data_IF_599310548537
#
_entry.id   IF_599310548537
#
_cell.length_a   1.000
_cell.length_b   1.000
_cell.length_c   1.000
_cell.angle_alpha   90.00
_cell.angle_beta   90.00
_cell.angle_gamma   90.00
#
_symmetry.space_group_name_H-M   'P 1'
#
loop_
_entity.id
_entity.type
_entity.pdbx_description
1 polymer ?
#
# COMPACT_ATOMS: atom_id res chain seq x y z
N UNK A 1 -2.49 -11.90 11.62
CA UNK A 1 -2.05 -12.08 10.60
C UNK A 1 -2.65 -11.27 9.46
N UNK A 2 -1.85 -10.87 8.26
CA UNK A 2 -2.65 -10.35 7.03
C UNK A 2 -2.23 -11.20 5.81
N UNK A 3 -3.35 -11.37 4.89
CA UNK A 3 -3.08 -11.60 3.93
C UNK A 3 -3.02 -11.15 2.40
N UNK A 4 -1.86 -11.07 1.42
CA UNK A 4 -1.57 -10.04 0.93
C UNK A 4 -1.81 -10.76 -0.85
N UNK A 5 -2.28 -10.44 -1.96
CA UNK A 5 -2.55 -10.82 -3.20
C UNK A 5 -1.21 -10.13 -4.20
N UNK A 6 0.36 -10.81 -3.50
CA UNK A 6 1.60 -10.34 -4.03
C UNK A 6 2.18 -11.93 -4.45
N UNK A 7 1.64 -12.63 -5.16
CA UNK A 7 2.05 -13.96 -5.85
C UNK A 7 2.04 -13.67 -7.30
N UNK A 8 3.05 -14.08 -8.19
CA UNK A 8 3.34 -14.06 -9.49
C UNK A 8 2.63 -15.09 -10.24
N UNK A 9 0.98 -14.68 -10.83
CA UNK A 9 1.03 -16.04 -11.33
C UNK A 9 -1.28 -14.84 -11.33
N UNK A 10 -2.19 -16.07 -12.12
CA UNK A 10 -3.51 -15.40 -12.20
C UNK A 10 -4.09 -15.16 -10.65
N UNK A 11 -4.40 -13.60 -10.81
CA UNK A 11 -4.86 -13.01 -9.83
C UNK A 11 -6.32 -13.68 -9.04
N UNK A 12 -6.69 -13.65 -8.04
CA UNK A 12 -7.74 -14.59 -7.29
C UNK A 12 -9.09 -13.65 -8.27
N UNK A 13 -9.82 -14.20 -8.17
CA UNK A 13 -10.97 -14.03 -8.63
C UNK A 13 -12.11 -13.65 -7.56
N UNK A 14 -12.96 -13.13 -8.14
CA UNK A 14 -13.79 -12.40 -6.81
C UNK A 14 -14.31 -13.47 -5.52
N UNK A 15 -14.57 -14.34 -6.26
CA UNK A 15 -15.20 -15.66 -5.30
C UNK A 15 -14.33 -16.41 -4.26
N UNK A 16 -13.11 -16.05 -4.57
CA UNK A 16 -11.86 -16.83 -4.15
C UNK A 16 -11.16 -15.71 -2.87
N UNK A 17 -11.77 -14.25 -3.31
CA UNK A 17 -10.93 -12.76 -2.65
C UNK A 17 -12.42 -13.01 -1.30
N UNK A 18 -13.61 -13.40 -1.78
CA UNK A 18 -14.58 -13.23 -0.49
C UNK A 18 -14.97 -14.77 0.38
N UNK A 19 -14.17 -15.56 -0.11
CA UNK A 19 -13.79 -17.31 0.75
C UNK A 19 -12.99 -16.88 1.91
N UNK A 20 -11.26 -16.09 0.91
CA UNK A 20 -9.99 -15.91 2.13
C UNK A 20 -11.11 -14.63 3.31
N UNK A 21 -11.94 -14.16 3.03
CA UNK A 21 -12.24 -12.55 3.98
C UNK A 21 -12.63 -13.91 4.78
N UNK A 22 -13.95 -14.49 4.71
CA UNK A 22 -14.51 -15.43 5.66
C UNK A 22 -13.70 -16.57 6.31
N UNK A 23 -12.10 -16.95 5.97
CA UNK A 23 -11.38 -17.68 6.35
C UNK A 23 -10.41 -16.59 7.45
N UNK A 24 -9.91 -15.55 6.78
CA UNK A 24 -9.51 -14.92 7.41
C UNK A 24 -9.69 -14.22 9.05
N UNK A 25 -11.40 -13.57 9.13
CA UNK A 25 -12.18 -13.42 10.44
C UNK A 25 -11.88 -14.71 11.11
N UNK A 26 -12.17 -16.22 10.72
CA UNK A 26 -11.92 -16.99 11.23
C UNK A 26 -10.90 -17.77 11.83
N UNK A 27 -9.58 -16.80 11.33
CA UNK A 27 -8.45 -17.39 12.13
C UNK A 27 -7.96 -16.11 12.43
N UNK A 28 -9.14 -15.19 13.03
CA UNK A 28 -8.69 -13.92 13.81
C UNK A 28 -7.76 -13.06 13.15
N UNK A 29 -7.76 -13.18 11.78
CA UNK A 29 -7.19 -11.71 10.79
C UNK A 29 -8.27 -11.18 10.50
N UNK A 30 -7.83 -9.49 10.15
CA UNK A 30 -8.70 -8.38 10.65
C UNK A 30 -8.48 -7.42 9.41
N UNK A 31 -7.20 -7.47 8.68
CA UNK A 31 -6.92 -6.56 7.72
C UNK A 31 -6.47 -7.36 5.91
N UNK A 32 -7.15 -7.07 5.37
CA UNK A 32 -6.41 -7.59 3.89
C UNK A 32 -5.92 -6.22 2.59
N UNK A 33 -4.31 -6.72 2.50
CA UNK A 33 -3.75 -5.24 1.57
C UNK A 33 -4.21 -5.73 0.13
N UNK A 34 -4.75 -5.29 -0.92
CA UNK A 34 -5.25 -5.24 -2.28
C UNK A 34 -3.53 -4.69 -3.20
N UNK A 35 -2.96 -5.24 -3.21
CA UNK A 35 -1.87 -5.01 -3.71
C UNK A 35 -1.45 -5.59 -5.37
N UNK A 36 -2.32 -6.66 -6.35
CA UNK A 36 -1.69 -7.33 -7.01
C UNK A 36 -1.71 -7.14 -8.33
N UNK A 37 -0.24 -7.93 -8.51
CA UNK A 37 0.79 -7.15 -9.40
C UNK A 37 0.38 -7.29 -10.83
N UNK A 38 -0.75 -7.88 -11.00
CA UNK A 38 -1.04 -8.44 -12.35
C UNK A 38 -2.13 -7.58 -12.82
N UNK A 39 -2.49 -6.50 -11.84
CA UNK A 39 -3.92 -5.05 -12.23
C UNK A 39 -2.83 -4.07 -12.61
N UNK A 40 -3.44 -4.47 -14.50
CA UNK A 40 -2.53 -3.18 -15.40
C UNK A 40 -2.20 -2.11 -14.51
N UNK A 41 -3.82 -1.49 -13.83
CA UNK A 41 -4.11 -0.26 -13.63
C UNK A 41 -3.60 0.05 -12.01
N UNK A 42 -3.25 -1.06 -11.26
CA UNK A 42 -2.66 -0.85 -10.10
C UNK A 42 -1.30 -0.56 -10.28
N UNK A 43 -0.40 -0.66 -11.12
CA UNK A 43 1.20 -0.84 -11.65
C UNK A 43 1.07 -0.29 -12.90
N UNK A 44 1.31 -0.74 -13.84
CA UNK A 44 1.63 -0.27 -15.14
C UNK A 44 1.14 0.65 -15.65
N UNK A 45 -0.54 1.37 -15.58
CA UNK A 45 -1.41 1.90 -16.51
C UNK A 45 -1.64 2.83 -14.84
N UNK A 46 -1.12 2.96 -14.06
CA UNK A 46 -1.62 3.56 -12.64
C UNK A 46 -2.70 5.09 -13.11
N UNK A 47 -2.19 5.84 -14.44
CA UNK A 47 -2.95 7.01 -14.49
C UNK A 47 -4.21 6.67 -14.75
N UNK A 48 -4.42 5.61 -15.62
CA UNK A 48 -5.36 5.40 -16.26
C UNK A 48 -6.77 5.22 -15.02
N UNK A 49 -7.85 5.85 -15.09
CA UNK A 49 -9.49 5.42 -14.51
C UNK A 49 -9.78 4.18 -14.76
N UNK A 50 -9.95 3.41 -13.01
CA UNK A 50 -11.04 2.49 -13.91
C UNK A 50 -12.34 2.57 -14.21
N UNK A 51 -12.86 1.35 -14.84
CA UNK A 51 -13.92 1.81 -15.70
C UNK A 51 -15.35 1.87 -14.51
N UNK A 52 -16.04 2.10 -15.23
CA UNK A 52 -17.47 1.82 -14.22
C UNK A 52 -17.59 0.51 -13.33
N UNK A 53 -17.29 -0.33 -14.76
CA UNK A 53 -17.51 -1.48 -14.12
C UNK A 53 -16.75 -2.56 -13.12
N UNK A 54 -15.58 -1.73 -13.38
CA UNK A 54 -14.46 -2.41 -12.33
C UNK A 54 -14.42 -1.28 -10.95
N UNK A 55 -14.85 0.23 -11.31
CA UNK A 55 -15.19 0.39 -9.98
C UNK A 55 -16.17 -0.11 -8.94
N UNK A 56 -17.40 -0.46 -9.67
CA UNK A 56 -18.49 -1.52 -9.33
C UNK A 56 -17.51 -2.45 -8.39
N UNK A 57 -16.86 -3.03 -8.96
CA UNK A 57 -15.99 -5.13 -8.76
C UNK A 57 -15.56 -4.07 -7.78
N UNK A 58 -14.80 -3.28 -7.62
CA UNK A 58 -14.05 -2.80 -6.16
C UNK A 58 -14.94 -2.54 -5.21
N UNK A 59 -15.73 -1.52 -5.40
CA UNK A 59 -16.78 -1.31 -4.20
C UNK A 59 -17.63 -2.71 -3.60
N UNK A 60 -17.57 -3.61 -4.48
CA UNK A 60 -18.36 -4.85 -3.73
C UNK A 60 -17.29 -5.39 -2.84
N UNK A 61 -16.01 -5.31 -3.51
CA UNK A 61 -15.11 -5.86 -2.18
C UNK A 61 -14.68 -5.14 -1.10
N UNK A 62 -15.02 -4.36 -1.19
CA UNK A 62 -14.82 -3.15 -0.38
C UNK A 62 -16.18 -3.57 0.66
N UNK A 63 -17.34 -3.76 0.38
CA UNK A 63 -18.34 -4.25 1.10
C UNK A 63 -18.45 -5.64 1.46
N UNK A 64 -17.79 -6.20 0.97
CA UNK A 64 -17.85 -7.96 1.71
C UNK A 64 -16.11 -7.85 2.88
N UNK A 65 -15.43 -7.44 2.00
CA UNK A 65 -14.57 -7.42 3.29
C UNK A 65 -14.67 -6.57 4.39
N UNK A 66 -15.58 -5.50 4.90
CA UNK A 66 -15.74 -4.87 5.96
C UNK A 66 -17.25 -5.96 6.33
N UNK A 67 -17.90 -6.37 5.45
CA UNK A 67 -19.11 -7.11 6.28
C UNK A 67 -18.16 -8.44 6.84
N UNK A 68 -17.06 -9.13 6.35
CA UNK A 68 -16.17 -10.35 7.29
C UNK A 68 -15.46 -9.57 8.47
N UNK A 69 -15.41 -8.63 8.73
CA UNK A 69 -14.66 -7.93 9.70
C UNK A 69 -13.13 -7.54 9.47
N UNK A 70 -12.86 -7.38 8.45
CA UNK A 70 -11.34 -7.47 7.26
C UNK A 70 -11.58 -5.94 6.69
N UNK A 71 -10.20 -5.40 7.46
CA UNK A 71 -10.13 -4.13 6.75
C UNK A 71 -9.44 -3.94 5.54
N UNK A 72 -10.13 -3.48 4.65
CA UNK A 72 -9.84 -3.76 3.22
C UNK A 72 -8.70 -2.03 3.45
N UNK A 73 -7.18 -2.50 2.60
CA UNK A 73 -6.42 -1.91 2.82
C UNK A 73 -5.85 -1.77 1.18
N UNK A 74 -6.53 -0.40 0.42
CA UNK A 74 -5.66 -0.71 -1.08
C UNK A 74 -4.64 0.13 -1.19
N UNK A 75 -3.24 -0.92 -2.29
CA UNK A 75 -2.27 -0.27 -2.11
C UNK A 75 -2.40 0.77 -3.51
N UNK A 76 -1.49 1.91 -3.40
CA UNK A 76 -1.69 3.23 -4.22
C UNK A 76 -0.80 3.12 -5.53
N UNK A 77 -0.77 2.54 -6.41
CA UNK A 77 -0.44 2.98 -7.88
C UNK A 77 -0.48 4.61 -8.38
N UNK A 78 0.00 5.46 -8.44
CA UNK A 78 0.11 7.07 -8.07
C UNK A 78 -1.28 7.68 -8.67
N UNK A 79 -1.99 6.81 -9.42
CA UNK A 79 -3.01 7.86 -9.64
C UNK A 79 -4.99 7.18 -9.75
N UNK A 80 -5.18 8.04 -8.54
CA UNK A 80 -6.48 7.85 -7.97
C UNK A 80 -7.86 8.45 -7.33
N UNK A 81 -8.85 7.98 -7.16
CA UNK A 81 -10.11 8.39 -7.25
C UNK A 81 -10.86 8.03 -6.24
N UNK A 82 -9.86 6.41 -5.75
CA UNK A 82 -10.57 5.50 -4.76
C UNK A 82 -11.47 5.63 -3.86
N UNK A 83 -10.82 6.75 -2.96
CA UNK A 83 -11.26 7.38 -2.03
C UNK A 83 -12.66 7.50 -2.11
N UNK A 84 -13.62 7.79 -2.98
CA UNK A 84 -15.06 7.92 -3.48
C UNK A 84 -15.69 6.61 -3.17
N UNK A 85 -14.69 5.10 -3.11
CA UNK A 85 -15.32 3.95 -2.85
C UNK A 85 -15.13 3.26 -1.57
N UNK A 86 -15.61 4.44 -0.59
CA UNK A 86 -15.61 4.08 0.55
C UNK A 86 -14.44 3.42 1.42
N UNK A 87 -12.86 2.70 0.47
CA UNK A 87 -12.01 2.62 0.72
C UNK A 87 -11.51 3.71 1.85
N UNK A 88 -10.67 3.16 3.01
CA UNK A 88 -10.61 4.29 4.40
C UNK A 88 -9.11 3.86 4.82
N UNK A 89 -8.46 2.96 3.99
CA UNK A 89 -7.14 2.57 4.70
C UNK A 89 -6.26 1.95 3.22
N UNK A 90 -5.09 3.32 3.59
CA UNK A 90 -4.21 3.07 1.82
C UNK A 90 -2.97 2.49 2.46
N UNK A 91 -2.44 2.28 1.09
CA UNK A 91 -0.81 1.98 1.53
C UNK A 91 0.12 2.51 0.76
N UNK A 92 0.80 2.87 0.39
CA UNK A 92 1.76 3.32 -0.51
C UNK A 92 3.25 2.52 -0.92
N UNK A 93 3.53 1.63 -2.07
CA UNK A 93 4.37 0.95 -1.97
C UNK A 93 5.45 1.59 -3.09
N UNK A 94 6.40 0.98 -2.73
CA UNK A 94 8.03 1.75 -3.32
C UNK A 94 8.70 0.31 -3.45
N UNK A 95 8.23 -0.55 -3.02
CA UNK A 95 9.07 -1.90 -3.24
C UNK A 95 9.32 -1.93 -4.84
N UNK A 96 10.73 -2.69 -4.91
CA UNK A 96 11.02 -2.89 -6.69
C UNK A 96 11.39 -2.12 -7.37
N UNK A 97 11.71 -0.61 -6.58
CA UNK A 97 11.95 0.54 -7.63
C UNK A 97 13.53 0.84 -8.18
N UNK A 98 13.78 1.25 -9.04
CA UNK A 98 15.06 1.82 -8.73
C UNK A 98 15.35 3.09 -7.64
N UNK A 99 16.21 2.89 -6.80
CA UNK A 99 16.16 4.09 -6.22
C UNK A 99 17.01 5.61 -6.77
N UNK A 100 17.53 5.32 -7.82
CA UNK A 100 17.90 6.06 -8.83
C UNK A 100 17.02 7.15 -9.36
N UNK A 101 16.69 8.38 -8.57
CA UNK A 101 15.95 9.32 -9.49
C UNK A 101 16.27 9.61 -11.04
N UNK A 102 15.34 10.18 -11.66
CA UNK A 102 15.46 10.57 -13.12
C UNK A 102 16.05 12.00 -13.46
N UNK A 103 16.99 12.79 -14.15
CA UNK A 103 17.79 13.94 -14.02
C UNK A 103 16.76 15.11 -13.44
N UNK A 104 15.48 15.49 -13.93
CA UNK A 104 14.48 16.35 -13.75
C UNK A 104 14.18 16.04 -12.09
N UNK A 105 14.19 14.77 -11.91
CA UNK A 105 13.78 14.78 -10.14
C UNK A 105 15.13 14.79 -9.22
N UNK A 106 16.02 14.98 -9.70
CA UNK A 106 17.38 15.31 -9.20
C UNK A 106 18.07 16.71 -8.96
N UNK A 107 17.19 17.65 -9.79
CA UNK A 107 17.16 18.44 -9.57
C UNK A 107 16.38 19.47 -8.93
N UNK A 108 15.48 18.95 -8.51
CA UNK A 108 13.89 18.74 -6.86
C UNK A 108 14.36 18.38 -5.95
N UNK A 109 14.80 16.82 -5.84
CA UNK A 109 14.99 16.19 -4.72
C UNK A 109 16.22 15.75 -4.68
N UNK A 110 17.16 16.49 -3.43
CA UNK A 110 18.46 15.62 -3.14
C UNK A 110 18.61 14.34 -2.74
N UNK A 111 17.66 13.43 -2.69
CA UNK A 111 17.44 12.16 -2.30
C UNK A 111 16.32 10.95 -2.93
N UNK A 112 16.09 10.29 -3.10
CA UNK A 112 14.59 9.16 -3.71
C UNK A 112 14.09 9.47 -2.74
N UNK A 113 14.45 8.53 -0.72
CA UNK A 113 14.02 8.91 0.39
C UNK A 113 13.02 10.67 0.01
N UNK A 114 13.55 11.60 0.13
CA UNK A 114 12.66 12.84 0.01
C UNK A 114 11.75 12.80 -0.73
N UNK A 115 11.71 12.71 -2.07
CA UNK A 115 11.08 12.45 -2.85
C UNK A 115 9.69 11.67 -2.50
N UNK A 116 9.66 10.32 -1.88
CA UNK A 116 8.87 9.31 -1.64
C UNK A 116 7.78 9.89 -0.42
N UNK A 117 8.79 10.29 0.41
CA UNK A 117 8.25 10.68 1.64
C UNK A 117 7.26 12.10 1.18
N UNK A 118 7.39 13.00 0.77
CA UNK A 118 6.96 14.13 0.07
C UNK A 118 5.69 13.82 -0.73
N UNK A 119 6.22 13.07 -1.12
CA UNK A 119 5.02 12.82 -2.15
C UNK A 119 3.66 11.97 -1.44
N UNK A 120 4.59 11.10 -0.17
CA UNK A 120 3.52 9.69 0.60
C UNK A 120 2.46 11.21 1.80
N UNK A 121 3.52 12.26 1.81
CA UNK A 121 2.33 12.95 2.69
C UNK A 121 1.54 13.98 2.12
N UNK A 122 1.88 14.43 0.80
CA UNK A 122 1.27 14.52 0.05
C UNK A 122 -0.11 14.00 -0.03
N UNK A 123 -0.10 12.82 -0.67
CA UNK A 123 -1.49 11.66 -1.14
C UNK A 123 -1.89 11.49 0.54
N UNK A 124 -1.36 11.35 1.93
CA UNK A 124 -2.06 11.18 3.03
C UNK A 124 -2.81 12.42 3.40
N UNK A 125 -2.69 13.76 2.76
CA UNK A 125 -3.55 15.06 3.29
C UNK A 125 -4.51 14.94 2.27
N UNK A 126 -4.04 14.52 0.62
CA UNK A 126 -5.44 14.50 -0.24
C UNK A 126 -6.30 13.51 0.51
N UNK A 127 -5.92 12.77 0.74
CA UNK A 127 -6.88 11.53 1.17
C UNK A 127 -7.35 11.83 2.49
N UNK A 128 -7.59 12.65 2.99
CA UNK A 128 -8.39 13.19 4.41
C UNK A 128 -7.66 12.82 5.59
N UNK A 129 -6.23 12.64 6.03
CA UNK A 129 -5.47 11.64 7.08
C UNK A 129 -5.85 10.54 7.48
N UNK A 130 -6.06 9.58 6.43
CA UNK A 130 -6.68 8.51 6.98
C UNK A 130 -6.21 7.78 8.05
N UNK A 131 -7.11 7.42 9.31
CA UNK A 131 -6.37 6.31 10.29
C UNK A 131 -5.41 5.23 9.96
N UNK A 132 -5.57 4.79 8.82
CA UNK A 132 -4.78 3.55 8.28
C UNK A 132 -4.13 3.86 6.74
N UNK A 133 -3.06 4.44 6.90
CA UNK A 133 -1.82 5.03 5.68
C UNK A 133 -0.51 3.82 5.92
N UNK A 134 -0.50 3.13 5.60
CA UNK A 134 1.09 2.19 5.37
C UNK A 134 2.01 3.10 4.10
N UNK A 135 3.00 2.88 4.53
CA UNK A 135 4.24 2.68 3.54
C UNK A 135 5.17 1.84 3.52
N UNK A 136 5.70 1.30 2.32
CA UNK A 136 6.39 0.26 2.06
C UNK A 136 7.89 1.25 1.44
N UNK A 137 9.04 1.27 2.50
CA UNK A 137 10.06 1.80 1.47
C UNK A 137 10.59 1.26 0.47
N UNK A 138 11.58 1.83 -0.69
CA UNK A 138 12.52 0.90 -1.13
C UNK A 138 13.73 0.58 -0.57
N UNK A 139 13.65 0.50 0.42
CA UNK A 139 14.98 -0.33 1.56
C UNK A 139 14.23 -1.02 2.41
N UNK A 140 12.85 -2.02 1.56
CA UNK A 140 11.99 -2.70 3.14
C UNK A 140 12.70 -4.02 3.56
N UNK A 141 13.81 -4.35 3.19
CA UNK A 141 14.21 -5.59 4.07
C UNK A 141 15.79 -5.14 4.36
N UNK A 142 16.10 -5.83 5.36
CA UNK A 142 17.66 -5.66 6.08
C UNK A 142 18.98 -5.89 5.30
N UNK A 143 18.36 -6.77 4.03
CA UNK A 143 19.53 -6.99 3.10
C UNK A 143 19.66 -5.21 1.76
N UNK A 144 18.53 -5.08 1.46
CA UNK A 144 18.46 -3.44 0.94
C UNK A 144 18.68 -2.50 1.66
N UNK A 145 19.07 -2.40 3.01
CA UNK A 145 19.83 -1.39 3.41
C UNK A 145 20.67 -1.03 3.44
N UNK A 146 21.26 0.23 3.44
CA UNK A 146 22.42 0.72 2.83
C UNK A 146 22.68 1.53 4.03
N UNK A 147 24.35 1.52 4.14
CA UNK A 147 24.97 0.21 4.51
C UNK A 147 24.25 -1.07 5.63
N UNK A 148 22.96 -1.12 6.64
CA UNK A 148 22.37 -1.34 7.11
C UNK A 148 21.47 -0.75 7.24
N UNK A 149 20.09 -1.59 8.29
CA UNK A 149 18.87 -1.08 8.76
C UNK A 149 19.62 0.34 10.05
N UNK A 150 20.56 0.11 10.64
CA UNK A 150 20.64 1.63 11.60
C UNK A 150 21.05 2.58 10.85
N UNK A 151 22.08 2.34 9.77
CA UNK A 151 22.98 3.64 9.42
C UNK A 151 22.25 3.80 7.94
N UNK A 152 21.06 3.08 7.63
CA UNK A 152 20.24 3.46 6.33
C UNK A 152 20.38 5.26 6.10
N UNK A 153 20.72 6.36 5.86
CA UNK A 153 20.03 7.73 5.09
C UNK A 153 18.81 7.79 4.69
N UNK A 154 18.74 7.05 3.68
CA UNK A 154 17.10 6.64 2.98
C UNK A 154 16.29 6.16 4.53
N UNK A 155 16.58 5.40 5.45
CA UNK A 155 15.48 4.98 6.29
C UNK A 155 15.46 5.98 7.10
N UNK A 156 16.63 6.60 7.73
CA UNK A 156 16.51 7.87 8.78
C UNK A 156 15.77 9.25 7.91
N UNK A 157 15.59 9.67 6.94
CA UNK A 157 15.30 10.57 6.32
C UNK A 157 13.55 9.86 6.29
N UNK A 158 13.66 8.67 6.12
CA UNK A 158 11.73 8.31 5.86
C UNK A 158 11.32 8.10 7.09
N UNK A 159 11.98 7.78 8.39
CA UNK A 159 11.59 7.64 9.75
C UNK A 159 11.38 9.10 10.36
N UNK A 160 12.27 10.38 9.72
CA UNK A 160 11.87 11.59 10.45
C UNK A 160 11.26 12.37 10.05
N UNK A 161 10.81 12.06 8.13
CA UNK A 161 9.97 12.85 7.29
C UNK A 161 8.24 12.45 7.15
N UNK A 162 8.35 11.20 7.13
CA UNK A 162 7.18 10.56 6.90
C UNK A 162 6.18 11.27 7.89
N UNK A 163 4.98 11.91 7.57
CA UNK A 163 3.63 12.04 8.41
C UNK A 163 3.79 11.40 10.08
N UNK A 164 2.89 11.40 11.09
CA UNK A 164 2.99 10.86 11.98
C UNK A 164 2.30 9.62 12.45
N UNK A 165 1.15 10.15 11.70
CA UNK A 165 -0.24 9.08 11.12
C UNK A 165 0.16 8.28 10.16
N UNK A 166 0.80 8.09 9.72
CA UNK A 166 1.39 6.92 8.84
C UNK A 166 2.13 5.59 9.38
N UNK A 167 1.47 4.47 9.22
CA UNK A 167 2.10 3.32 9.71
C UNK A 167 3.24 2.78 8.84
N UNK A 168 4.79 2.98 9.00
CA UNK A 168 5.93 2.00 8.51
C UNK A 168 5.77 0.62 8.33
N UNK A 169 5.91 -0.17 7.03
CA UNK A 169 5.71 -1.34 6.51
C UNK A 169 6.98 -2.26 6.04
N UNK A 170 8.14 -2.68 6.69
CA UNK A 170 8.60 -4.02 6.07
C UNK A 170 7.98 -5.12 5.32
N UNK A 171 8.15 -4.98 4.20
CA UNK A 171 7.82 -5.42 3.28
C UNK A 171 7.48 -7.18 3.34
N UNK A 172 8.34 -7.51 4.67
CA UNK A 172 9.09 -9.35 4.73
C UNK A 172 7.70 -9.55 5.36
N UNK A 173 7.40 -9.21 5.98
CA UNK A 173 6.02 -9.48 7.36
C UNK A 173 4.86 -9.08 7.08
N UNK A 174 3.93 -9.37 6.32
CA UNK A 174 2.47 -8.01 6.86
C UNK A 174 1.23 -9.27 7.81
N UNK A 175 2.29 -8.55 8.75
CA UNK A 175 1.52 -9.32 9.77
C UNK A 175 0.53 -7.70 10.76
N UNK A 176 -0.38 -7.78 10.13
CA UNK A 176 -1.38 -6.53 10.67
C UNK A 176 -2.01 -7.30 12.04
N UNK A 177 -1.95 -7.02 13.25
CA UNK A 177 -2.70 -7.30 14.35
C UNK A 177 -3.43 -6.07 14.45
N UNK A 178 -4.58 -5.37 14.04
CA UNK A 178 -5.08 -4.49 14.67
C UNK A 178 -5.18 -4.64 16.47
N UNK A 179 -4.94 -4.53 17.21
CA UNK A 179 -5.52 -4.80 18.58
C UNK A 179 -6.49 -3.72 19.00
N UNK A 180 -7.34 -4.15 18.61
CA UNK A 180 -8.61 -3.41 19.19
C UNK A 180 -8.42 -2.94 21.02
N UNK A 181 -8.04 -1.89 21.43
CA UNK A 181 -8.20 -1.56 22.60
C UNK A 181 -9.62 -1.48 23.17
#
# INVERSE_FOLDING_TARGET
>A
MASEDRFYGRPWTYPQRKELFRRMNQMGMNAYLYAPKDDIKHRQSWRDLYTPEEEQQLQFLITESTEAGVLFIFAISPGLDVSKLGCRAFALLFDDIEPRLCPADREVFNSSARAQVMFANEIYNHLGCPDVFLFCPTEYSASLAVPNINKSEYLATVASCLAPGNIFVTCSFLIFRFMNS
#
